data_IF_188399739877
#
_entry.id   IF_188399739877
#
_cell.length_a   1.000
_cell.length_b   1.000
_cell.length_c   1.000
_cell.angle_alpha   90.00
_cell.angle_beta   90.00
_cell.angle_gamma   90.00
#
_symmetry.space_group_name_H-M   'P 1'
#
loop_
_entity.id
_entity.type
_entity.pdbx_description
1 polymer ?
#
# COMPACT_ATOMS: atom_id res chain seq x y z
N UNK A 1 77.31 34.66 -16.31
CA UNK A 1 76.31 34.40 -16.04
C UNK A 1 76.11 33.90 -14.46
N UNK A 2 75.70 34.58 -13.43
CA UNK A 2 75.69 34.22 -12.62
C UNK A 2 74.95 32.73 -12.61
N UNK A 3 75.95 31.76 -11.89
CA UNK A 3 75.35 29.97 -11.91
C UNK A 3 74.79 30.32 -10.20
N UNK A 4 73.20 29.96 -10.41
CA UNK A 4 72.23 29.55 -9.69
C UNK A 4 72.86 28.58 -8.71
N UNK A 5 73.30 28.77 -7.15
CA UNK A 5 73.83 27.63 -6.10
C UNK A 5 72.62 27.77 -5.06
N UNK A 6 72.40 26.38 -4.73
CA UNK A 6 71.78 25.90 -3.11
C UNK A 6 72.50 27.28 -2.21
N UNK A 7 71.31 27.29 -1.17
CA UNK A 7 71.65 28.32 -0.25
C UNK A 7 72.89 27.53 0.84
N UNK A 8 73.79 28.09 1.35
CA UNK A 8 74.79 27.70 1.93
C UNK A 8 74.56 26.46 3.06
N UNK A 9 73.34 26.33 3.43
CA UNK A 9 72.93 25.76 4.50
C UNK A 9 71.92 25.05 3.74
N UNK A 10 71.62 24.86 2.84
CA UNK A 10 71.02 23.68 2.05
C UNK A 10 69.45 23.59 1.84
N UNK A 11 68.46 23.06 1.52
CA UNK A 11 67.34 23.63 1.35
C UNK A 11 66.60 22.93 3.04
N UNK A 12 65.06 23.25 3.64
CA UNK A 12 64.76 22.54 3.92
C UNK A 12 64.38 21.10 4.40
N UNK A 13 63.78 20.38 5.26
CA UNK A 13 63.63 18.88 4.99
C UNK A 13 62.41 18.94 4.72
N UNK A 14 62.45 18.40 3.49
CA UNK A 14 60.87 18.02 2.74
C UNK A 14 60.40 16.49 3.24
N UNK A 15 58.68 16.59 3.32
CA UNK A 15 58.28 15.74 4.42
C UNK A 15 58.06 15.07 3.42
N UNK A 16 59.02 13.73 2.85
CA UNK A 16 58.55 12.63 1.85
C UNK A 16 57.71 11.08 1.71
N UNK A 17 57.57 11.45 3.05
CA UNK A 17 56.53 10.24 3.74
C UNK A 17 55.61 10.69 4.33
N UNK A 18 54.37 9.13 3.90
CA UNK A 18 53.21 9.33 3.95
C UNK A 18 52.26 9.77 5.39
N UNK A 19 51.94 10.81 5.43
CA UNK A 19 51.22 11.28 6.38
C UNK A 19 49.91 11.17 6.44
N UNK A 20 49.58 9.62 6.56
CA UNK A 20 47.96 10.06 6.32
C UNK A 20 47.54 9.39 7.60
N UNK A 21 46.67 10.31 9.41
CA UNK A 21 46.34 9.52 10.23
C UNK A 21 45.42 9.00 10.07
N UNK A 22 45.43 7.35 10.79
CA UNK A 22 44.13 6.50 11.09
C UNK A 22 42.86 7.35 12.05
N UNK A 23 42.23 8.28 11.50
CA UNK A 23 41.43 8.59 11.84
C UNK A 23 39.63 7.86 11.88
N UNK A 24 39.25 8.08 12.81
CA UNK A 24 37.71 7.10 13.35
C UNK A 24 37.73 6.61 14.95
N UNK A 25 36.59 5.81 15.17
CA UNK A 25 36.41 4.86 16.24
C UNK A 25 36.42 3.86 15.94
N UNK A 26 36.97 2.51 16.73
CA UNK A 26 37.44 1.04 16.73
C UNK A 26 36.06 0.41 16.03
N UNK A 27 36.48 -0.25 15.29
CA UNK A 27 34.95 -1.01 14.33
C UNK A 27 34.41 -1.41 15.37
N UNK A 28 34.09 -1.89 16.45
CA UNK A 28 33.86 -2.78 17.33
C UNK A 28 32.17 -1.50 17.83
N UNK A 29 32.77 -0.32 17.97
CA UNK A 29 32.14 0.85 18.19
C UNK A 29 31.36 0.99 17.11
N UNK A 30 31.02 1.19 16.22
CA UNK A 30 30.30 0.89 14.86
C UNK A 30 29.21 -0.04 15.01
N UNK A 31 29.95 -1.60 15.34
CA UNK A 31 28.69 -2.16 15.66
C UNK A 31 27.68 -2.47 16.48
N UNK A 32 27.94 -1.87 18.11
CA UNK A 32 27.26 -1.53 19.01
C UNK A 32 26.25 -0.77 18.43
N UNK A 33 26.87 0.70 18.03
CA UNK A 33 25.62 1.60 17.74
C UNK A 33 24.50 1.17 16.58
N UNK A 34 25.33 0.65 16.02
CA UNK A 34 24.16 0.00 14.52
C UNK A 34 23.23 -1.27 15.60
N UNK A 35 23.49 -2.01 16.31
CA UNK A 35 22.84 -3.15 16.69
C UNK A 35 21.84 -2.34 17.81
N UNK A 36 22.46 -1.32 18.63
CA UNK A 36 21.25 -0.82 19.76
C UNK A 36 19.93 0.00 18.42
N UNK A 37 20.66 0.64 17.23
CA UNK A 37 19.76 1.51 16.45
C UNK A 37 18.54 0.68 16.05
N UNK A 38 19.35 -0.35 15.30
CA UNK A 38 18.34 -1.87 14.98
C UNK A 38 17.97 -2.42 15.69
N UNK A 39 18.21 -2.42 17.15
CA UNK A 39 17.41 -2.90 18.10
C UNK A 39 15.96 -2.11 18.40
N UNK A 40 16.32 -0.27 18.71
CA UNK A 40 15.32 0.09 18.63
C UNK A 40 14.25 0.13 17.77
N UNK A 41 14.85 0.53 16.19
CA UNK A 41 13.70 0.16 15.28
C UNK A 41 12.53 -0.80 15.49
N UNK A 42 13.30 -1.85 15.90
CA UNK A 42 12.60 -3.16 15.88
C UNK A 42 11.70 -3.02 16.55
N UNK A 43 11.59 -2.36 18.18
CA UNK A 43 11.16 -2.19 19.62
C UNK A 43 10.09 -1.26 19.11
N UNK A 44 9.54 -0.31 17.38
CA UNK A 44 9.23 0.91 17.59
C UNK A 44 8.05 -0.17 16.82
N UNK A 45 8.75 -0.64 15.62
CA UNK A 45 8.46 -1.82 14.83
C UNK A 45 7.17 -2.11 14.96
N UNK A 46 7.77 -3.28 16.12
CA UNK A 46 6.70 -3.93 16.88
C UNK A 46 5.24 -3.93 17.54
N UNK A 47 6.11 -2.23 17.98
CA UNK A 47 4.45 -1.57 18.41
C UNK A 47 3.39 -0.83 17.68
N UNK A 48 4.12 -0.37 16.33
CA UNK A 48 3.47 -0.02 15.44
C UNK A 48 2.56 -1.28 14.37
N UNK A 49 2.93 -1.91 14.71
CA UNK A 49 2.48 -3.76 14.11
C UNK A 49 1.46 -3.73 15.16
N UNK A 50 1.48 -3.90 16.30
CA UNK A 50 0.59 -3.73 16.88
C UNK A 50 -0.55 -3.47 16.93
N UNK A 51 -0.43 -2.07 16.57
CA UNK A 51 -1.45 -1.00 16.64
C UNK A 51 -1.92 -1.15 15.20
N UNK A 52 -1.09 -1.72 14.38
CA UNK A 52 -1.89 -1.78 13.00
C UNK A 52 -2.85 -3.06 12.55
N UNK A 53 -2.69 -3.91 13.21
CA UNK A 53 -3.11 -5.18 13.87
C UNK A 53 -4.44 -4.77 13.97
N UNK A 54 -4.50 -3.76 14.53
CA UNK A 54 -5.81 -3.23 14.74
C UNK A 54 -6.37 -2.47 13.51
N UNK A 55 -6.07 -2.23 12.16
CA UNK A 55 -6.23 -1.25 11.75
C UNK A 55 -6.77 -2.08 10.23
N UNK A 56 -5.59 -3.02 9.87
CA UNK A 56 -5.62 -4.17 8.42
C UNK A 56 -5.83 -5.33 8.73
N UNK A 57 -6.60 -5.75 8.66
CA UNK A 57 -7.36 -6.86 8.09
C UNK A 57 -7.13 -7.17 6.44
N UNK A 58 -6.26 -7.40 6.00
CA UNK A 58 -6.03 -8.23 4.73
C UNK A 58 -7.01 -9.65 4.62
N UNK A 59 -8.48 -8.86 4.16
CA UNK A 59 -8.91 -10.09 3.94
C UNK A 59 -8.57 -11.18 2.72
N UNK A 60 -7.92 -11.93 3.42
CA UNK A 60 -7.42 -13.46 2.20
C UNK A 60 -8.75 -14.09 1.44
N UNK A 61 -8.87 -13.61 0.11
CA UNK A 61 -10.09 -13.84 -0.50
C UNK A 61 -10.41 -15.12 -0.57
N UNK A 62 -8.95 -16.60 -0.47
CA UNK A 62 -9.21 -18.12 -0.45
C UNK A 62 -9.07 -18.61 0.75
N UNK A 63 -9.51 -18.12 1.93
CA UNK A 63 -9.67 -18.72 3.19
C UNK A 63 -10.52 -19.77 3.29
N UNK A 64 -10.28 -20.95 3.66
CA UNK A 64 -11.53 -22.53 3.89
C UNK A 64 -12.63 -21.93 5.10
N UNK A 65 -13.98 -22.53 4.94
CA UNK A 65 -14.62 -21.89 5.64
C UNK A 65 -14.49 -22.17 7.14
N UNK A 66 -14.10 -23.63 7.49
CA UNK A 66 -13.42 -23.74 8.78
C UNK A 66 -12.28 -23.41 10.10
N UNK A 67 -11.54 -22.51 8.81
CA UNK A 67 -10.41 -21.82 9.55
C UNK A 67 -10.85 -20.44 9.23
N UNK A 68 -11.61 -20.17 8.83
CA UNK A 68 -12.12 -18.92 8.86
C UNK A 68 -13.18 -18.03 10.41
N UNK A 69 -13.98 -19.16 11.05
CA UNK A 69 -14.86 -18.70 12.14
C UNK A 69 -14.25 -18.53 13.20
N UNK A 70 -12.76 -19.15 13.40
CA UNK A 70 -11.49 -18.69 14.45
C UNK A 70 -11.06 -17.39 14.62
N UNK A 71 -10.71 -16.92 13.21
CA UNK A 71 -10.22 -16.06 13.22
C UNK A 71 -11.15 -14.79 13.10
N UNK A 72 -12.43 -14.87 12.67
CA UNK A 72 -13.26 -13.90 12.98
C UNK A 72 -13.13 -13.60 14.64
N UNK A 73 -13.12 -14.17 15.75
CA UNK A 73 -13.71 -14.02 16.67
C UNK A 73 -12.03 -13.73 17.31
N UNK A 74 -10.93 -13.98 16.56
CA UNK A 74 -9.62 -12.90 17.16
C UNK A 74 -8.95 -11.51 16.55
N UNK A 75 -9.93 -11.65 15.31
CA UNK A 75 -9.49 -10.39 14.99
C UNK A 75 -10.25 -9.26 15.57
N UNK A 76 -11.59 -9.53 15.83
CA UNK A 76 -12.08 -8.32 16.97
C UNK A 76 -11.85 -7.88 18.32
N UNK A 77 -10.74 -7.84 18.43
CA UNK A 77 -10.13 -7.60 19.53
C UNK A 77 -9.14 -5.74 19.49
N UNK A 78 -9.59 -5.40 18.36
CA UNK A 78 -9.54 -4.21 18.77
C UNK A 78 -10.05 -2.95 18.51
N UNK A 79 -10.21 -1.89 18.99
CA UNK A 79 -10.95 -0.79 18.94
C UNK A 79 -11.23 0.13 17.44
N UNK A 80 -9.62 0.04 16.68
CA UNK A 80 -10.06 1.02 15.65
C UNK A 80 -10.19 0.13 14.37
N UNK A 81 -9.95 -1.20 14.61
CA UNK A 81 -10.41 -2.00 13.10
C UNK A 81 -11.85 -2.06 13.21
N UNK A 82 -12.65 -1.95 14.96
CA UNK A 82 -13.99 -2.54 14.93
C UNK A 82 -14.64 -0.67 14.28
N UNK A 83 -14.07 0.23 14.88
CA UNK A 83 -14.51 1.53 14.33
C UNK A 83 -14.70 1.62 12.76
N UNK A 84 -13.89 1.09 12.87
CA UNK A 84 -13.88 1.39 10.98
C UNK A 84 -14.68 0.45 10.11
N UNK A 85 -15.06 -1.00 10.83
CA UNK A 85 -15.73 -1.87 10.56
C UNK A 85 -17.50 -1.34 10.77
N UNK A 86 -17.59 -1.22 11.66
CA UNK A 86 -19.07 -0.11 12.12
C UNK A 86 -18.88 0.97 11.39
N UNK A 87 -18.01 1.94 11.41
CA UNK A 87 -18.31 3.05 10.19
C UNK A 87 -18.77 2.71 8.95
N UNK A 88 -18.54 1.31 8.22
CA UNK A 88 -18.25 0.93 7.08
C UNK A 88 -19.84 0.26 7.29
N UNK A 89 -20.30 -0.59 8.25
CA UNK A 89 -21.89 -1.22 8.36
C UNK A 89 -22.63 -0.27 8.30
N UNK A 90 -22.92 1.02 8.94
CA UNK A 90 -23.88 1.73 9.33
C UNK A 90 -23.64 3.09 7.92
N UNK A 91 -22.95 2.80 6.92
CA UNK A 91 -22.92 3.54 5.65
C UNK A 91 -23.64 2.80 4.80
N UNK A 92 -23.14 1.11 4.86
CA UNK A 92 -23.00 0.81 3.60
C UNK A 92 -24.44 0.65 3.11
N UNK A 93 -25.58 0.21 3.82
CA UNK A 93 -27.09 0.16 3.71
C UNK A 93 -27.59 1.49 2.39
N UNK A 94 -27.10 2.73 2.82
CA UNK A 94 -27.27 4.21 2.23
C UNK A 94 -26.85 3.59 0.91
N UNK A 95 -25.54 3.73 0.53
CA UNK A 95 -24.15 3.19 -0.64
C UNK A 95 -24.69 2.53 -1.78
N UNK A 96 -25.35 1.25 -0.63
CA UNK A 96 -25.66 0.15 -1.42
C UNK A 96 -27.33 0.33 -1.98
N UNK A 97 -27.92 1.54 -1.54
CA UNK A 97 -29.47 1.76 -1.61
C UNK A 97 -29.15 2.88 -2.95
N UNK A 98 -28.25 3.79 -2.86
CA UNK A 98 -27.83 4.79 -3.97
C UNK A 98 -27.21 4.11 -5.31
N UNK A 99 -26.81 2.46 -5.53
CA UNK A 99 -25.85 2.22 -6.28
C UNK A 99 -27.12 1.46 -7.09
N UNK A 100 -27.97 0.51 -5.92
CA UNK A 100 -28.80 -0.40 -6.90
C UNK A 100 -29.76 0.99 -7.36
N UNK A 101 -30.45 2.17 -7.14
CA UNK A 101 -30.79 2.63 -7.84
C UNK A 101 -30.44 3.20 -9.21
N UNK A 102 -29.32 3.72 -9.29
CA UNK A 102 -28.80 3.78 -10.32
C UNK A 102 -28.01 3.19 -11.28
N UNK A 103 -28.38 1.14 -11.20
CA UNK A 103 -27.97 0.50 -11.67
C UNK A 103 -29.60 -0.02 -12.02
N UNK A 104 -30.44 0.27 -11.79
CA UNK A 104 -31.71 0.14 -12.36
C UNK A 104 -31.97 1.03 -12.88
N UNK A 105 -31.45 1.94 -13.14
CA UNK A 105 -32.32 3.05 -14.24
C UNK A 105 -31.22 3.05 -15.11
N UNK A 106 -29.73 2.38 -15.44
CA UNK A 106 -29.09 2.13 -16.51
C UNK A 106 -29.65 0.69 -16.91
N UNK A 107 -30.28 -0.23 -16.38
CA UNK A 107 -30.66 -1.48 -16.98
C UNK A 107 -31.74 -1.52 -17.40
N UNK A 108 -32.59 -0.48 -17.16
CA UNK A 108 -33.89 -0.19 -17.74
C UNK A 108 -33.95 1.17 -19.40
N UNK A 109 -32.76 1.99 -19.52
CA UNK A 109 -32.68 2.38 -20.70
C UNK A 109 -31.99 1.44 -21.48
N UNK A 110 -30.93 0.66 -21.18
CA UNK A 110 -30.45 -0.40 -22.05
C UNK A 110 -31.65 -1.50 -22.54
N UNK A 111 -32.53 -1.53 -21.77
CA UNK A 111 -33.67 -2.53 -22.23
C UNK A 111 -34.34 -1.91 -23.11
N UNK A 112 -34.70 -0.70 -22.84
CA UNK A 112 -35.51 0.45 -23.95
C UNK A 112 -34.95 0.67 -25.18
N UNK A 113 -33.32 0.96 -25.27
CA UNK A 113 -32.49 1.12 -26.13
C UNK A 113 -32.51 -0.24 -26.94
N UNK A 114 -32.39 -1.46 -26.26
CA UNK A 114 -32.36 -2.50 -27.11
C UNK A 114 -33.38 -2.97 -27.96
N UNK A 115 -34.94 -2.90 -27.80
CA UNK A 115 -35.95 -2.60 -27.80
C UNK A 115 -36.38 -1.92 -28.83
N UNK A 116 -35.94 -0.59 -29.16
CA UNK A 116 -35.73 0.46 -29.92
C UNK A 116 -35.10 0.08 -31.29
N UNK A 117 -34.16 -0.77 -31.23
CA UNK A 117 -32.66 -1.02 -32.14
C UNK A 117 -33.06 -2.75 -32.55
N UNK A 118 -33.22 -3.72 -31.70
CA UNK A 118 -33.87 -5.12 -32.47
C UNK A 118 -35.35 -5.41 -32.41
N UNK A 119 -35.97 -4.61 -31.79
CA UNK A 119 -37.37 -4.61 -32.12
C UNK A 119 -37.88 -5.45 -31.06
N UNK A 120 -37.33 -6.15 -29.94
CA UNK A 120 -37.63 -7.60 -29.00
C UNK A 120 -36.68 -7.08 -27.66
N UNK A 121 -37.04 -7.62 -26.41
CA UNK A 121 -36.43 -7.31 -25.23
C UNK A 121 -35.94 -9.29 -25.11
N UNK A 122 -34.29 -9.28 -25.26
CA UNK A 122 -34.18 -10.66 -25.01
C UNK A 122 -33.44 -11.13 -23.70
N UNK A 123 -34.01 -12.19 -23.46
CA UNK A 123 -33.15 -12.91 -22.10
C UNK A 123 -32.24 -13.65 -22.32
N UNK A 124 -30.99 -13.52 -21.89
CA UNK A 124 -30.19 -14.45 -21.88
C UNK A 124 -29.90 -15.49 -20.93
N UNK A 125 -30.63 -16.01 -19.92
CA UNK A 125 -31.12 -16.88 -19.26
C UNK A 125 -32.56 -17.11 -18.87
N UNK A 126 -32.31 -18.76 -18.99
CA UNK A 126 -34.08 -18.96 -18.80
C UNK A 126 -34.96 -18.54 -17.30
N UNK A 127 -34.13 -18.38 -16.46
CA UNK A 127 -34.44 -18.53 -14.58
C UNK A 127 -34.68 -16.52 -14.82
N UNK A 128 -35.89 -16.62 -13.93
CA UNK A 128 -36.76 -15.53 -13.04
C UNK A 128 -36.12 -14.52 -12.51
N UNK A 129 -34.86 -14.60 -11.93
CA UNK A 129 -33.50 -14.04 -11.15
C UNK A 129 -33.14 -13.29 -11.64
N UNK A 130 -32.90 -12.03 -11.12
CA UNK A 130 -32.20 -11.03 -11.62
C UNK A 130 -30.73 -11.15 -11.86
N UNK A 131 -30.11 -11.35 -12.77
CA UNK A 131 -28.31 -11.35 -13.14
C UNK A 131 -27.74 -9.71 -13.09
N UNK A 132 -27.02 -9.62 -12.82
CA UNK A 132 -26.41 -8.08 -13.24
C UNK A 132 -25.39 -8.41 -14.74
N UNK A 133 -26.01 -7.54 -15.44
CA UNK A 133 -24.99 -7.87 -16.75
C UNK A 133 -23.42 -7.45 -16.47
N UNK A 134 -22.45 -8.52 -16.87
CA UNK A 134 -21.06 -8.39 -16.51
C UNK A 134 -20.55 -7.22 -17.55
N UNK A 135 -21.10 -6.25 -18.39
CA UNK A 135 -20.26 -5.96 -19.72
C UNK A 135 -21.35 -4.75 -19.88
N UNK A 136 -20.87 -3.39 -19.87
CA UNK A 136 -21.41 -2.45 -19.89
C UNK A 136 -20.98 -1.83 -21.36
N UNK A 137 -21.73 -0.86 -22.10
CA UNK A 137 -21.15 -0.55 -23.17
C UNK A 137 -21.15 0.95 -22.76
N UNK A 138 -19.79 1.49 -22.45
CA UNK A 138 -19.10 2.92 -22.48
C UNK A 138 -18.84 3.52 -23.52
N UNK A 139 -19.24 5.16 -23.32
CA UNK A 139 -19.19 6.02 -24.78
C UNK A 139 -17.65 6.05 -25.19
N UNK A 140 -17.02 5.87 -26.30
CA UNK A 140 -15.85 5.90 -26.92
C UNK A 140 -15.03 7.15 -26.51
N UNK A 141 -15.80 8.04 -26.22
CA UNK A 141 -15.46 9.77 -25.53
C UNK A 141 -16.33 9.74 -24.28
N UNK A 142 -14.94 9.77 -23.30
CA UNK A 142 -16.06 10.33 -21.67
C UNK A 142 -15.77 11.39 -21.89
N UNK A 143 -17.12 12.50 -21.70
CA UNK A 143 -16.88 14.19 -21.60
C UNK A 143 -15.99 14.55 -20.07
N UNK A 144 -14.53 14.81 -20.17
CA UNK A 144 -13.86 15.82 -19.88
C UNK A 144 -15.10 16.58 -18.90
#
# INVERSE_FOLDING_TARGET
MPQDMPPVGGYGPVQYKRNIPARGFRPITYLVGMHLLMGYGYYKLFHGIREQKYVTHRFSPNRTPKEAQWLIAIDLNSELAREKVWGRLHILPLLQAEEDRDQVRRHFADKAREKELLGSESKVYNTERFVRPTFVYTPTKVTQ
#
